data_IF_778107109659
#
_entry.id   IF_778107109659
#
_cell.length_a   1.000
_cell.length_b   1.000
_cell.length_c   1.000
_cell.angle_alpha   90.00
_cell.angle_beta   90.00
_cell.angle_gamma   90.00
#
_symmetry.space_group_name_H-M   'P 1'
#
loop_
_entity.id
_entity.type
_entity.pdbx_description
1 polymer ?
#
# COMPACT_ATOMS: atom_id res chain seq x y z
N UNK A 1 -30.34 -19.13 1.96
CA UNK A 1 -29.49 -18.35 2.72
C UNK A 1 -28.96 -16.88 1.82
N UNK A 2 -29.11 -15.87 2.98
CA UNK A 2 -29.13 -14.13 1.65
C UNK A 2 -27.61 -14.43 1.98
N UNK A 3 -26.75 -14.00 1.11
CA UNK A 3 -25.62 -13.23 0.57
C UNK A 3 -25.15 -12.98 1.89
N UNK A 4 -25.77 -11.59 2.99
CA UNK A 4 -25.31 -11.36 4.31
C UNK A 4 -24.73 -12.43 4.98
N UNK A 5 -26.19 -13.62 5.14
CA UNK A 5 -26.48 -14.79 5.87
C UNK A 5 -24.91 -14.96 5.95
N UNK A 6 -24.47 -15.82 4.48
CA UNK A 6 -23.36 -16.31 4.42
C UNK A 6 -22.30 -15.90 4.69
N UNK A 7 -22.14 -14.28 4.78
CA UNK A 7 -21.23 -13.61 4.95
C UNK A 7 -20.76 -13.59 6.73
N UNK A 8 -22.19 -13.18 7.69
CA UNK A 8 -21.89 -13.57 8.75
C UNK A 8 -21.82 -14.65 9.05
N UNK A 9 -22.09 -16.54 8.31
CA UNK A 9 -21.77 -17.44 9.41
C UNK A 9 -20.15 -17.61 8.89
N UNK A 10 -19.77 -17.55 7.61
CA UNK A 10 -18.14 -17.00 8.07
C UNK A 10 -17.46 -16.23 8.50
N UNK A 11 -17.98 -15.14 9.29
CA UNK A 11 -17.15 -14.78 10.21
C UNK A 11 -17.32 -15.05 11.53
N UNK A 12 -18.47 -15.96 11.87
CA UNK A 12 -18.75 -16.77 12.99
C UNK A 12 -18.03 -17.81 13.02
N UNK A 13 -17.85 -18.76 11.72
CA UNK A 13 -16.49 -20.06 12.00
C UNK A 13 -15.54 -19.49 11.34
N UNK A 14 -15.17 -17.98 11.48
CA UNK A 14 -13.48 -18.06 11.36
C UNK A 14 -13.46 -16.93 12.75
N UNK A 15 -14.14 -16.88 13.70
CA UNK A 15 -14.02 -16.53 15.16
C UNK A 15 -13.69 -17.70 15.95
N UNK A 16 -14.93 -18.66 15.53
CA UNK A 16 -15.06 -19.97 16.14
C UNK A 16 -13.44 -20.29 16.02
N UNK A 17 -13.26 -20.81 14.89
CA UNK A 17 -11.60 -21.11 14.59
C UNK A 17 -10.32 -20.51 15.16
N UNK A 18 -10.43 -18.75 15.42
CA UNK A 18 -9.51 -18.38 16.26
C UNK A 18 -9.25 -18.87 18.02
N UNK A 19 -10.74 -19.06 18.32
CA UNK A 19 -10.54 -19.74 19.59
C UNK A 19 -10.16 -20.59 19.54
N UNK A 20 -10.69 -21.57 18.91
CA UNK A 20 -10.56 -23.15 19.31
C UNK A 20 -8.37 -23.27 18.90
N UNK A 21 -7.69 -22.29 17.83
CA UNK A 21 -6.47 -22.24 18.51
C UNK A 21 -6.02 -21.85 19.15
N UNK A 22 -6.97 -20.42 19.98
CA UNK A 22 -6.15 -19.62 21.39
C UNK A 22 -6.01 -21.00 22.38
N UNK A 23 -7.36 -21.96 22.50
CA UNK A 23 -7.30 -22.91 23.23
C UNK A 23 -6.29 -23.75 23.16
N UNK A 24 -6.31 -24.58 22.00
CA UNK A 24 -5.45 -25.41 21.46
C UNK A 24 -3.59 -24.85 22.08
N UNK A 25 -3.23 -23.48 21.67
CA UNK A 25 -2.49 -23.18 22.05
C UNK A 25 -1.67 -23.12 23.54
N UNK A 26 -2.74 -23.02 24.37
CA UNK A 26 -3.09 -23.49 26.11
C UNK A 26 -3.06 -24.53 26.26
N UNK A 27 -3.46 -25.55 25.83
CA UNK A 27 -3.84 -27.13 26.45
C UNK A 27 -2.32 -27.77 25.69
N UNK A 28 -1.78 -27.42 23.89
CA UNK A 28 -1.19 -28.73 23.50
C UNK A 28 -0.04 -27.90 23.74
N UNK A 29 1.25 -28.28 24.44
CA UNK A 29 2.69 -27.88 24.68
C UNK A 29 3.37 -27.47 23.49
N UNK A 30 2.96 -28.60 22.33
CA UNK A 30 4.18 -28.89 21.22
C UNK A 30 3.42 -27.70 20.17
N UNK A 31 2.32 -27.37 20.31
CA UNK A 31 2.02 -26.54 19.40
C UNK A 31 1.90 -24.71 19.89
N UNK A 32 2.05 -24.98 21.64
CA UNK A 32 2.35 -23.79 21.95
C UNK A 32 4.17 -23.68 21.68
N UNK A 33 4.78 -24.51 22.05
CA UNK A 33 6.18 -24.12 21.33
C UNK A 33 6.23 -23.11 19.82
N UNK A 34 5.38 -24.22 19.02
CA UNK A 34 6.06 -23.78 17.75
C UNK A 34 5.39 -22.66 17.56
N UNK A 35 4.42 -22.07 17.98
CA UNK A 35 3.45 -20.97 17.84
C UNK A 35 4.26 -19.63 18.29
N UNK A 36 5.10 -19.79 19.76
CA UNK A 36 5.84 -18.68 20.46
C UNK A 36 7.52 -18.60 19.74
N UNK A 37 7.85 -19.84 18.91
CA UNK A 37 8.55 -20.18 17.97
C UNK A 37 8.91 -19.22 16.59
N UNK A 38 7.48 -19.48 15.97
CA UNK A 38 7.57 -18.43 14.82
C UNK A 38 6.95 -16.89 14.76
N UNK A 39 6.63 -16.67 16.60
CA UNK A 39 6.32 -15.18 17.16
C UNK A 39 7.58 -14.70 17.06
N UNK A 40 8.72 -15.41 17.82
CA UNK A 40 10.11 -14.60 18.47
C UNK A 40 11.02 -14.72 16.82
N UNK A 41 10.94 -15.64 16.30
CA UNK A 41 11.39 -15.62 14.75
C UNK A 41 10.72 -14.48 13.98
N UNK A 42 9.51 -14.19 13.85
CA UNK A 42 9.10 -13.24 13.00
C UNK A 42 9.97 -11.70 13.99
N UNK A 43 9.69 -11.35 14.99
CA UNK A 43 10.30 -10.35 16.02
C UNK A 43 11.40 -10.45 15.70
N UNK A 44 12.44 -10.93 15.45
CA UNK A 44 13.97 -10.55 15.40
C UNK A 44 14.19 -10.48 13.91
N UNK A 45 13.03 -11.01 12.88
CA UNK A 45 13.85 -10.81 11.59
C UNK A 45 12.68 -9.38 10.98
N UNK A 46 12.41 -8.68 12.35
CA UNK A 46 11.62 -7.41 11.84
C UNK A 46 12.95 -6.10 11.56
N UNK A 47 12.61 -5.67 10.84
CA UNK A 47 14.04 -4.42 10.16
C UNK A 47 13.47 -3.22 11.23
N UNK A 48 14.62 -2.98 11.60
CA UNK A 48 14.96 -1.62 12.54
C UNK A 48 15.54 0.05 11.87
N UNK A 49 14.96 0.66 11.79
CA UNK A 49 14.72 2.08 10.88
C UNK A 49 15.71 2.58 12.23
N UNK A 50 16.57 4.21 12.06
CA UNK A 50 16.68 5.27 13.13
C UNK A 50 15.52 6.16 12.72
N UNK A 51 15.09 7.11 13.53
CA UNK A 51 14.33 8.34 13.64
C UNK A 51 15.52 9.66 13.56
N UNK A 52 15.59 10.48 13.28
CA UNK A 52 16.14 11.98 13.07
C UNK A 52 16.80 11.82 14.54
N UNK A 53 16.01 11.96 15.90
CA UNK A 53 16.35 11.82 16.79
C UNK A 53 17.34 10.69 17.36
N UNK A 54 17.50 9.89 16.63
CA UNK A 54 18.61 8.72 16.75
C UNK A 54 17.75 7.67 17.35
N UNK A 55 15.88 7.58 17.67
CA UNK A 55 15.11 6.58 18.35
C UNK A 55 15.19 5.63 17.62
N UNK A 56 15.58 4.05 17.68
CA UNK A 56 15.30 2.72 17.04
C UNK A 56 13.58 2.70 16.79
N UNK A 57 13.04 2.25 15.58
CA UNK A 57 11.80 2.63 15.34
C UNK A 57 11.79 0.61 14.46
N UNK A 58 11.01 0.04 15.12
CA UNK A 58 10.80 -1.55 14.52
C UNK A 58 10.05 -0.56 13.04
N UNK A 59 10.12 -1.68 11.71
CA UNK A 59 9.02 -1.61 10.60
C UNK A 59 7.84 -2.19 10.68
N UNK A 60 7.26 -2.93 11.58
CA UNK A 60 6.47 -4.03 12.19
C UNK A 60 6.72 -3.87 13.69
N UNK A 61 5.29 -2.85 14.17
CA UNK A 61 5.23 -2.82 15.92
C UNK A 61 4.94 -3.95 16.41
N UNK A 62 5.10 -5.15 16.35
CA UNK A 62 4.31 -6.33 17.11
C UNK A 62 4.12 -5.87 18.74
N UNK A 63 3.03 -5.99 18.94
CA UNK A 63 2.68 -6.25 20.58
C UNK A 63 3.79 -7.30 21.37
N UNK A 64 4.11 -6.78 22.86
CA UNK A 64 4.93 -7.19 23.48
C UNK A 64 3.82 -8.61 24.34
N UNK A 65 3.66 -9.73 23.62
CA UNK A 65 3.42 -11.20 24.15
C UNK A 65 4.19 -12.05 24.01
N UNK A 66 3.77 -12.97 25.51
CA UNK A 66 4.25 -13.55 25.92
C UNK A 66 3.91 -15.08 26.13
N UNK A 67 2.25 -15.22 26.32
CA UNK A 67 1.17 -15.74 26.21
C UNK A 67 0.90 -16.75 25.00
N UNK A 68 1.46 -18.02 25.39
CA UNK A 68 1.13 -18.52 23.43
C UNK A 68 -0.59 -18.84 22.86
N UNK A 69 -1.34 -18.82 23.96
CA UNK A 69 -2.75 -17.96 23.71
C UNK A 69 -2.63 -16.57 23.09
N UNK A 70 -2.16 -15.78 23.44
CA UNK A 70 -2.57 -14.66 23.07
C UNK A 70 -1.59 -13.79 21.59
N UNK A 71 -0.60 -15.19 21.50
CA UNK A 71 0.11 -14.72 20.01
C UNK A 71 -0.46 -15.84 18.93
N UNK A 72 -1.31 -16.83 19.70
CA UNK A 72 -1.82 -17.73 18.77
C UNK A 72 -3.37 -16.41 18.62
N UNK A 73 -3.76 -16.04 19.00
CA UNK A 73 -4.95 -15.18 18.84
C UNK A 73 -4.61 -13.64 17.84
N UNK A 74 -3.10 -13.66 18.11
CA UNK A 74 -2.99 -12.04 16.67
C UNK A 74 -2.58 -13.27 16.02
N UNK A 75 -1.94 -14.27 15.29
CA UNK A 75 -1.48 -15.05 14.48
C UNK A 75 -2.51 -15.35 13.75
N UNK A 76 -3.76 -15.79 14.25
CA UNK A 76 -5.26 -16.43 13.51
C UNK A 76 -5.70 -15.34 13.34
N UNK A 77 -6.23 -14.70 14.32
CA UNK A 77 -7.60 -13.78 14.01
C UNK A 77 -6.87 -12.43 13.57
N UNK A 78 -6.38 -11.97 13.41
CA UNK A 78 -5.01 -10.28 12.78
C UNK A 78 -4.27 -10.85 11.92
N UNK A 79 -3.49 -11.68 12.01
CA UNK A 79 -2.41 -12.28 10.51
C UNK A 79 -1.59 -11.00 10.73
N UNK A 80 -0.49 -11.84 9.97
CA UNK A 80 0.37 -10.56 9.62
C UNK A 80 0.91 -10.30 8.33
N UNK A 81 1.05 -8.94 7.67
CA UNK A 81 0.61 -8.29 6.92
C UNK A 81 0.73 -8.95 5.83
N UNK A 82 0.07 -9.65 4.89
CA UNK A 82 0.04 -10.42 3.96
C UNK A 82 -0.04 -11.55 4.07
N UNK A 83 -1.11 -12.19 5.68
CA UNK A 83 -1.39 -13.35 5.57
C UNK A 83 -2.78 -12.58 6.14
N UNK A 84 -3.57 -14.16 6.03
CA UNK A 84 -5.38 -14.28 5.95
C UNK A 84 -5.44 -13.80 7.92
N UNK A 85 -6.35 -12.90 8.04
CA UNK A 85 -7.71 -12.21 7.54
C UNK A 85 -7.09 -10.77 6.70
N UNK A 86 -6.07 -10.73 6.04
CA UNK A 86 -4.96 -9.43 6.19
C UNK A 86 -5.68 -8.17 6.32
N UNK A 87 -5.16 -8.20 8.39
CA UNK A 87 -6.26 -6.99 8.44
C UNK A 87 -5.06 -5.99 8.57
N UNK A 88 -4.01 -6.67 9.03
CA UNK A 88 -2.27 -5.76 8.93
C UNK A 88 -1.92 -5.34 7.51
N UNK A 89 -2.71 -5.82 6.38
CA UNK A 89 -2.34 -5.51 4.72
C UNK A 89 -2.28 -6.60 4.04
N UNK A 90 -3.28 -6.17 2.80
CA UNK A 90 -3.02 -7.15 1.81
C UNK A 90 -1.66 -7.96 1.10
N UNK A 91 -0.77 -7.34 1.34
CA UNK A 91 0.81 -7.57 1.50
C UNK A 91 1.78 -8.03 2.17
N UNK A 92 2.60 -8.74 2.01
CA UNK A 92 3.71 -8.66 3.35
C UNK A 92 4.17 -7.52 3.50
N UNK A 93 4.85 -7.00 2.76
CA UNK A 93 5.59 -6.00 2.49
C UNK A 93 5.07 -4.61 2.33
N UNK A 94 3.96 -4.29 1.82
CA UNK A 94 2.76 -3.60 1.60
C UNK A 94 3.92 -2.17 1.22
N UNK A 95 3.84 -0.97 1.54
CA UNK A 95 4.83 0.07 1.09
C UNK A 95 6.09 0.80 1.71
N UNK A 96 6.70 -0.80 2.22
CA UNK A 96 7.99 -0.72 2.86
C UNK A 96 9.39 -0.67 1.65
N UNK A 97 9.24 0.78 1.64
CA UNK A 97 10.62 1.15 0.92
C UNK A 97 11.71 0.49 1.42
N UNK A 98 12.71 0.12 0.14
CA UNK A 98 14.16 -0.38 1.02
C UNK A 98 14.88 0.74 1.94
N UNK A 99 15.32 -0.32 2.53
CA UNK A 99 15.96 0.94 4.01
C UNK A 99 17.29 2.17 3.19
N UNK A 100 16.95 2.82 2.80
CA UNK A 100 17.76 4.08 2.36
C UNK A 100 18.43 4.30 3.61
N UNK A 101 19.50 4.32 3.22
CA UNK A 101 20.49 4.79 4.67
C UNK A 101 20.55 6.61 4.49
N UNK A 102 19.73 7.10 5.41
CA UNK A 102 19.38 8.68 5.49
C UNK A 102 19.75 9.55 4.60
N UNK A 103 19.15 9.65 3.50
CA UNK A 103 19.79 10.48 2.37
C UNK A 103 20.54 11.44 3.21
N UNK A 104 22.01 11.90 2.68
CA UNK A 104 22.04 12.87 3.38
C UNK A 104 22.06 14.24 2.59
N UNK A 105 21.06 14.82 3.68
CA UNK A 105 20.94 16.25 3.08
C UNK A 105 22.23 16.95 2.97
N UNK A 106 22.41 17.09 1.30
CA UNK A 106 23.23 17.83 1.34
C UNK A 106 22.75 19.53 1.42
N UNK A 107 23.60 20.14 2.79
CA UNK A 107 23.37 21.80 2.99
C UNK A 107 24.42 21.95 2.63
N UNK A 108 24.00 22.69 1.36
CA UNK A 108 25.23 23.44 0.53
C UNK A 108 26.59 22.94 0.14
N UNK A 109 26.37 21.67 -0.75
CA UNK A 109 27.93 21.31 -1.57
C UNK A 109 29.33 20.60 -0.57
N UNK A 110 29.07 20.34 0.59
CA UNK A 110 30.13 19.83 1.03
C UNK A 110 29.65 18.19 1.58
N UNK A 111 29.70 17.36 0.97
CA UNK A 111 29.71 16.28 1.35
C UNK A 111 30.15 15.48 2.67
N UNK A 112 29.50 15.70 4.14
CA UNK A 112 29.84 15.15 5.47
C UNK A 112 29.42 14.05 5.70
N UNK A 113 31.12 13.10 5.50
CA UNK A 113 30.91 11.42 5.38
C UNK A 113 30.78 11.16 6.93
N UNK A 114 29.52 10.54 7.19
CA UNK A 114 29.29 9.84 8.57
C UNK A 114 29.54 8.47 8.10
N UNK A 115 30.93 8.06 8.88
CA UNK A 115 31.15 6.55 8.77
C UNK A 115 30.32 6.09 9.61
N UNK A 116 30.44 4.55 9.38
CA UNK A 116 29.74 4.05 10.01
C UNK A 116 29.40 2.83 9.20
N UNK A 117 30.46 1.32 9.06
CA UNK A 117 30.52 -0.25 8.69
C UNK A 117 30.01 -0.09 7.35
N UNK A 118 30.87 -0.93 6.71
CA UNK A 118 30.90 -1.77 5.47
C UNK A 118 30.35 -2.71 6.34
N UNK A 119 29.14 -2.98 5.51
CA UNK A 119 28.44 -4.23 5.40
C UNK A 119 28.94 -5.73 3.82
N UNK A 120 28.70 -6.61 4.19
CA UNK A 120 29.80 -7.16 3.44
C UNK A 120 29.07 -7.44 2.35
N UNK A 121 29.88 -6.96 1.13
CA UNK A 121 29.14 -7.31 -0.37
C UNK A 121 29.14 -8.33 -0.44
N UNK A 122 27.57 -8.87 -0.46
CA UNK A 122 26.73 -10.31 -1.05
C UNK A 122 27.51 -10.09 -2.40
N UNK A 123 27.70 -11.31 -3.00
CA UNK A 123 28.32 -11.30 -4.66
C UNK A 123 27.02 -11.91 -5.39
N UNK A 124 25.77 -11.67 -4.63
CA UNK A 124 24.47 -12.31 -4.98
C UNK A 124 23.95 -10.70 -6.26
N UNK A 125 23.66 -10.41 -7.37
CA UNK A 125 23.00 -9.51 -8.18
C UNK A 125 21.28 -9.80 -7.11
N UNK A 126 21.26 -8.72 -6.60
CA UNK A 126 19.72 -8.56 -6.10
C UNK A 126 18.85 -9.00 -7.43
N UNK A 127 18.10 -10.27 -7.47
CA UNK A 127 17.07 -10.36 -8.94
C UNK A 127 15.76 -9.23 -8.83
N UNK A 128 16.09 -8.33 -9.32
CA UNK A 128 15.49 -7.06 -9.54
C UNK A 128 15.65 -6.10 -8.51
N UNK A 129 15.26 -4.86 -8.27
CA UNK A 129 15.37 -3.97 -7.21
C UNK A 129 13.75 -4.17 -7.24
N UNK A 130 13.15 -4.43 -5.86
CA UNK A 130 11.75 -4.48 -5.44
C UNK A 130 11.04 -3.30 -6.23
N UNK A 131 10.10 -3.76 -6.72
CA UNK A 131 9.04 -2.49 -7.03
C UNK A 131 8.97 -1.89 -6.11
N UNK A 132 9.31 -0.74 -6.00
CA UNK A 132 8.67 0.57 -5.06
C UNK A 132 7.43 1.01 -5.47
N UNK A 133 6.23 0.58 -4.34
CA UNK A 133 5.04 0.66 -5.02
C UNK A 133 4.91 2.24 -4.78
N UNK A 134 4.23 2.88 -5.68
CA UNK A 134 3.95 4.36 -5.44
C UNK A 134 2.39 4.74 -5.58
N UNK A 135 2.21 4.64 -4.61
CA UNK A 135 0.66 4.18 -4.35
C UNK A 135 0.30 5.80 -4.64
N UNK A 136 0.78 6.96 -4.78
CA UNK A 136 0.42 7.84 -5.57
C UNK A 136 -0.56 8.00 -7.16
N UNK A 137 -1.79 8.34 -6.94
CA UNK A 137 -2.47 8.33 -8.45
C UNK A 137 -3.20 10.00 -8.11
N UNK A 138 -2.73 10.81 -9.33
CA UNK A 138 -3.12 12.24 -8.84
C UNK A 138 -4.36 12.44 -10.08
N UNK A 139 -5.48 12.84 -9.60
CA UNK A 139 -6.93 12.89 -9.98
C UNK A 139 -6.65 14.35 -10.63
N UNK A 140 -7.34 14.50 -12.16
CA UNK A 140 -7.21 15.24 -12.75
C UNK A 140 -8.26 15.16 -13.61
N UNK A 141 -8.52 16.67 -14.06
CA UNK A 141 -9.68 16.65 -15.48
C UNK A 141 -9.97 17.92 -15.06
N UNK A 142 -10.01 19.07 -16.04
CA UNK A 142 -10.92 20.07 -16.55
C UNK A 142 -10.20 20.63 -17.96
N UNK A 143 -11.26 21.31 -18.68
CA UNK A 143 -11.20 21.71 -20.06
C UNK A 143 -11.10 20.49 -20.54
N UNK A 144 -10.81 21.06 -22.38
CA UNK A 144 -10.81 19.62 -23.13
C UNK A 144 -9.50 19.14 -22.73
N UNK A 145 -9.40 17.47 -24.02
CA UNK A 145 -8.43 17.01 -23.56
C UNK A 145 -6.99 17.09 -23.63
N UNK A 146 -6.89 17.96 -24.25
CA UNK A 146 -5.16 18.12 -24.53
C UNK A 146 -5.14 19.25 -23.43
N UNK A 147 -5.77 20.00 -22.45
CA UNK A 147 -5.75 20.67 -21.60
C UNK A 147 -5.44 19.68 -20.10
N UNK A 148 -6.00 18.09 -20.03
CA UNK A 148 -6.06 17.28 -19.13
C UNK A 148 -5.07 16.61 -19.50
N UNK A 149 -4.53 16.65 -20.82
CA UNK A 149 -3.34 15.80 -21.20
C UNK A 149 -2.15 16.33 -20.84
N UNK A 150 -1.89 17.94 -21.05
CA UNK A 150 -1.00 19.16 -20.85
C UNK A 150 -0.77 18.62 -18.79
N UNK A 151 -1.93 18.75 -18.58
CA UNK A 151 -1.72 18.47 -16.68
C UNK A 151 -1.29 16.77 -16.37
N UNK A 152 -1.66 16.12 -17.02
CA UNK A 152 -1.26 15.06 -16.72
C UNK A 152 0.36 14.89 -16.75
N UNK A 153 0.72 14.76 -17.70
CA UNK A 153 2.13 14.97 -18.06
C UNK A 153 2.96 15.88 -16.80
N UNK A 154 2.43 17.04 -17.15
CA UNK A 154 2.87 18.23 -15.78
C UNK A 154 3.20 17.08 -14.58
N UNK A 155 1.83 16.92 -13.81
CA UNK A 155 1.81 15.99 -12.73
C UNK A 155 2.67 14.72 -12.69
N UNK A 156 3.14 14.07 -13.53
CA UNK A 156 3.64 12.89 -13.73
C UNK A 156 5.20 12.88 -14.08
N UNK A 157 5.59 14.24 -14.05
CA UNK A 157 7.00 14.39 -15.16
C UNK A 157 8.28 14.01 -13.71
N UNK A 158 7.78 14.21 -12.47
CA UNK A 158 8.91 13.26 -11.57
C UNK A 158 8.32 12.31 -10.94
N UNK A 159 7.33 11.34 -11.91
CA UNK A 159 7.17 9.93 -10.84
C UNK A 159 7.82 8.85 -11.92
N UNK A 160 8.01 8.17 -11.58
CA UNK A 160 8.61 6.61 -11.53
C UNK A 160 7.75 6.12 -12.85
N UNK A 161 6.40 5.60 -11.80
CA UNK A 161 5.19 4.98 -12.47
C UNK A 161 4.37 6.22 -12.89
N UNK A 162 3.82 6.09 -14.43
CA UNK A 162 2.80 7.37 -14.53
C UNK A 162 1.03 6.38 -14.33
N UNK A 163 0.51 6.59 -13.06
CA UNK A 163 -0.62 6.27 -12.72
C UNK A 163 -1.67 7.51 -12.40
N UNK A 164 -2.11 7.60 -13.86
CA UNK A 164 -3.08 8.93 -14.40
C UNK A 164 -4.64 8.29 -13.39
N UNK A 165 -5.74 9.60 -13.34
CA UNK A 165 -6.58 9.42 -12.70
C UNK A 165 -7.38 10.45 -13.38
N UNK A 166 -8.70 10.32 -13.59
CA UNK A 166 -9.35 10.95 -14.94
C UNK A 166 -10.71 11.18 -14.57
N UNK A 167 -10.82 12.77 -14.25
CA UNK A 167 -12.06 12.98 -13.98
C UNK A 167 -13.00 13.62 -14.74
N UNK A 168 -13.86 13.16 -15.38
CA UNK A 168 -14.70 13.48 -16.64
C UNK A 168 -15.93 14.69 -16.11
N UNK A 169 -16.19 15.43 -17.17
CA UNK A 169 -17.22 16.75 -16.63
C UNK A 169 -19.02 15.98 -16.95
N UNK A 170 -19.78 16.92 -16.75
CA UNK A 170 -20.88 16.25 -16.44
C UNK A 170 -21.65 15.84 -17.76
N UNK A 171 -21.49 16.63 -18.39
CA UNK A 171 -22.54 15.71 -20.18
C UNK A 171 -21.59 14.50 -20.23
N UNK A 172 -20.16 14.28 -20.24
CA UNK A 172 -19.74 12.91 -20.30
C UNK A 172 -20.25 12.09 -19.46
N UNK A 173 -19.92 12.22 -18.27
CA UNK A 173 -20.89 11.51 -17.04
C UNK A 173 -22.05 10.71 -17.04
N UNK A 174 -22.97 11.72 -17.70
CA UNK A 174 -24.49 11.39 -17.85
C UNK A 174 -24.20 10.55 -19.25
N UNK A 175 -23.57 10.32 -20.36
CA UNK A 175 -23.48 10.25 -21.83
C UNK A 175 -24.21 11.36 -23.01
N UNK A 176 -23.94 12.26 -22.63
CA UNK A 176 -24.46 13.01 -23.36
C UNK A 176 -23.50 14.48 -24.11
N UNK A 177 -23.67 14.52 -25.11
CA UNK A 177 -23.19 14.90 -25.96
C UNK A 177 -22.41 16.56 -25.58
N UNK A 178 -21.39 17.31 -26.00
CA UNK A 178 -21.67 18.63 -25.98
C UNK A 178 -22.24 19.60 -26.73
N UNK A 179 -22.58 19.18 -27.64
CA UNK A 179 -23.77 19.75 -28.71
C UNK A 179 -25.09 19.34 -28.28
N UNK A 180 -25.21 19.02 -27.41
CA UNK A 180 -27.17 18.80 -26.52
C UNK A 180 -27.39 20.35 -26.04
N UNK A 181 -28.43 19.97 -26.09
CA UNK A 181 -29.39 21.50 -25.37
C UNK A 181 -29.36 21.48 -24.09
N UNK A 182 -28.37 22.83 -24.17
CA UNK A 182 -28.80 22.96 -22.25
C UNK A 182 -27.32 22.72 -21.35
N UNK A 183 -26.04 21.74 -22.23
CA UNK A 183 -25.39 21.80 -21.30
C UNK A 183 -24.20 22.20 -21.44
N UNK A 184 -24.22 23.51 -22.50
CA UNK A 184 -22.95 24.41 -23.12
C UNK A 184 -21.97 25.22 -21.55
N UNK A 185 -22.59 25.80 -20.57
CA UNK A 185 -22.25 25.88 -19.68
C UNK A 185 -21.45 24.54 -18.45
N UNK A 186 -21.49 23.11 -19.13
CA UNK A 186 -21.52 22.00 -18.18
C UNK A 186 -19.90 21.73 -18.81
N UNK A 187 -19.73 21.96 -19.75
CA UNK A 187 -18.71 21.49 -21.21
C UNK A 187 -17.35 21.59 -20.53
N UNK A 188 -16.40 20.93 -20.12
CA UNK A 188 -15.08 20.66 -19.59
C UNK A 188 -15.46 21.76 -18.03
N UNK A 189 -16.48 21.52 -17.59
CA UNK A 189 -16.18 22.14 -15.90
C UNK A 189 -16.47 21.25 -14.84
N UNK A 190 -15.47 21.44 -13.89
CA UNK A 190 -15.82 19.81 -12.78
C UNK A 190 -15.04 18.67 -13.35
N UNK A 191 -14.63 18.58 -14.53
CA UNK A 191 -13.96 17.65 -15.31
C UNK A 191 -13.97 17.68 -16.94
N UNK A 192 -12.84 16.69 -17.63
CA UNK A 192 -12.56 16.61 -18.86
C UNK A 192 -13.50 16.43 -19.90
N UNK A 193 -14.00 17.34 -20.99
CA UNK A 193 -14.91 16.93 -21.94
C UNK A 193 -14.10 16.21 -22.57
N UNK A 194 -15.03 14.95 -23.33
CA UNK A 194 -15.26 13.61 -23.62
C UNK A 194 -16.04 13.15 -24.97
N UNK A 195 -16.28 13.15 -26.29
CA UNK A 195 -17.50 12.71 -26.64
C UNK A 195 -17.27 11.99 -27.80
N UNK A 196 -15.60 12.04 -28.07
CA UNK A 196 -15.33 11.16 -29.44
C UNK A 196 -14.47 9.73 -28.46
N UNK A 197 -13.83 9.30 -29.93
CA UNK A 197 -12.86 8.33 -29.49
C UNK A 197 -11.34 9.37 -29.66
N UNK A 198 -11.67 10.41 -30.35
CA UNK A 198 -10.47 11.32 -31.03
C UNK A 198 -10.09 12.05 -29.74
N UNK A 199 -11.12 12.30 -28.92
CA UNK A 199 -10.80 13.42 -27.58
C UNK A 199 -10.10 12.35 -26.49
N UNK A 200 -10.13 11.11 -26.60
CA UNK A 200 -9.87 9.91 -25.60
C UNK A 200 -8.29 9.95 -26.19
N UNK A 201 -8.20 9.59 -27.50
CA UNK A 201 -6.68 9.68 -28.33
C UNK A 201 -5.79 11.22 -27.79
N UNK A 202 -6.54 12.11 -28.14
CA UNK A 202 -6.01 13.66 -27.47
C UNK A 202 -5.42 13.48 -25.83
N UNK A 203 -6.60 12.99 -24.97
CA UNK A 203 -6.23 12.76 -23.74
C UNK A 203 -4.82 11.88 -23.21
N UNK A 204 -4.74 11.06 -23.93
CA UNK A 204 -3.83 9.92 -23.53
C UNK A 204 -2.30 10.31 -24.23
N UNK A 205 -2.30 10.68 -24.91
CA UNK A 205 -1.14 11.16 -26.24
C UNK A 205 -0.11 11.67 -25.48
#
# INVERSE_FOLDING_TARGET
MSKLGAVVEAVEKHGRFVLEQVKRARSDEKFAQAVTDRWNKVKAEIPISKAPTGLPLPRLALPEIDEPGEIARYLFGDGLPGEFPYLNGAYREMYLEPLREIESFEKNGEAVAAGVSRARKSKVRPARPPLQEEPTRLFSGLMLAEDTNKRFHFLSAHQRSKRLSTAFDGPTLYGVDSDADGVFGKIGEGGVAVDTVEDMVRLYD
#
